data_IF_260647881836
#
_entry.id   IF_260647881836
#
_cell.length_a   1.000
_cell.length_b   1.000
_cell.length_c   1.000
_cell.angle_alpha   90.00
_cell.angle_beta   90.00
_cell.angle_gamma   90.00
#
_symmetry.space_group_name_H-M   'P 1'
#
loop_
_entity.id
_entity.type
_entity.pdbx_description
1 polymer ?
#
# COMPACT_ATOMS: atom_id res chain seq x y z
N UNK A 1 -2.76 5.74 -1.24
CA UNK A 1 -1.97 6.87 -0.86
C UNK A 1 -1.71 5.95 0.56
N UNK A 2 -1.99 5.03 1.41
CA UNK A 2 -1.36 4.30 2.93
C UNK A 2 -0.38 4.59 3.29
N UNK A 3 -0.03 4.82 3.76
CA UNK A 3 1.63 5.05 4.40
C UNK A 3 2.61 6.07 3.85
N UNK A 4 1.87 7.08 3.30
CA UNK A 4 2.82 8.11 2.83
C UNK A 4 3.03 8.96 3.67
N UNK A 5 4.11 9.29 4.23
CA UNK A 5 4.97 10.03 4.54
C UNK A 5 5.30 11.45 4.33
N UNK A 6 4.72 12.78 4.59
CA UNK A 6 4.75 13.92 4.12
C UNK A 6 5.47 14.90 5.18
N UNK A 7 6.88 15.95 4.42
CA UNK A 7 7.56 16.54 5.54
C UNK A 7 6.18 18.01 6.18
N UNK A 8 6.17 18.50 7.17
CA UNK A 8 5.02 19.01 7.25
C UNK A 8 5.32 20.51 6.49
N UNK A 9 6.36 20.90 6.34
CA UNK A 9 6.20 22.15 5.46
C UNK A 9 5.67 21.95 4.38
N UNK A 10 5.99 20.63 3.53
CA UNK A 10 5.27 20.29 1.86
C UNK A 10 4.17 20.53 2.03
N UNK A 11 3.09 19.87 3.46
CA UNK A 11 1.84 19.66 3.60
C UNK A 11 1.01 20.83 3.97
N UNK A 12 2.17 21.64 4.72
CA UNK A 12 1.05 23.29 4.62
C UNK A 12 1.05 24.28 2.76
N UNK A 13 2.32 23.89 2.70
CA UNK A 13 2.39 24.47 1.03
C UNK A 13 1.24 23.70 0.47
N UNK A 14 1.36 22.08 0.36
CA UNK A 14 -0.13 22.17 -0.07
C UNK A 14 -1.34 22.75 0.00
N UNK A 15 -1.24 22.82 1.04
CA UNK A 15 -3.02 23.20 1.88
C UNK A 15 -3.56 24.52 1.46
N UNK A 16 -2.32 25.38 1.27
CA UNK A 16 -1.84 26.48 0.91
C UNK A 16 -2.47 26.95 -0.73
N UNK A 17 -1.89 25.77 -1.81
CA UNK A 17 -2.57 26.18 -2.94
C UNK A 17 -3.73 25.27 -3.12
N UNK A 18 -4.54 24.40 -1.81
CA UNK A 18 -5.60 23.84 -2.55
C UNK A 18 -6.73 25.19 -1.88
N UNK A 19 -6.41 25.94 -1.02
CA UNK A 19 -7.38 27.01 -0.65
C UNK A 19 -7.07 27.99 -1.85
N UNK A 20 -5.62 28.33 -2.59
CA UNK A 20 -6.21 29.30 -3.57
C UNK A 20 -6.89 29.01 -4.90
N UNK A 21 -7.29 27.66 -5.09
CA UNK A 21 -7.32 26.92 -5.95
C UNK A 21 -9.14 27.16 -5.97
N UNK A 22 -9.81 28.12 -6.80
CA UNK A 22 -11.24 28.43 -7.04
C UNK A 22 -12.15 27.56 -8.00
N UNK A 23 -11.79 26.77 -8.84
CA UNK A 23 -12.61 25.71 -9.76
C UNK A 23 -11.89 24.45 -9.54
N UNK A 24 -10.99 24.35 -10.10
CA UNK A 24 -10.31 23.17 -10.15
C UNK A 24 -8.93 23.09 -9.25
N UNK A 25 -8.66 21.60 -8.60
CA UNK A 25 -7.69 21.17 -8.26
C UNK A 25 -7.61 19.60 -8.73
N UNK A 26 -6.19 19.60 -9.13
CA UNK A 26 -5.61 17.90 -9.83
C UNK A 26 -5.89 17.36 -8.38
N UNK A 27 -6.73 16.08 -8.92
CA UNK A 27 -6.99 14.61 -7.71
C UNK A 27 -8.34 15.19 -7.27
N UNK A 28 -8.68 16.32 -7.16
CA UNK A 28 -10.11 16.59 -6.15
C UNK A 28 -11.42 16.28 -6.84
N UNK A 29 -12.30 16.08 -7.02
CA UNK A 29 -13.53 15.55 -7.15
C UNK A 29 -14.11 16.86 -7.50
N UNK A 30 -14.90 17.55 -8.71
CA UNK A 30 -15.48 18.73 -8.92
C UNK A 30 -16.64 19.03 -7.54
N UNK A 31 -17.30 17.78 -7.42
CA UNK A 31 -18.59 18.03 -5.65
C UNK A 31 -17.77 18.32 -4.59
N UNK A 32 -16.23 18.06 -4.78
CA UNK A 32 -15.81 18.49 -4.03
C UNK A 32 -15.34 19.59 -3.27
N UNK A 33 -15.48 20.55 -4.41
CA UNK A 33 -14.68 21.60 -4.44
C UNK A 33 -15.24 22.89 -3.55
N UNK A 34 -16.32 22.85 -3.37
CA UNK A 34 -17.18 23.85 -2.45
C UNK A 34 -16.66 24.07 -0.77
N UNK A 35 -16.74 22.25 -0.56
CA UNK A 35 -15.75 22.06 0.81
C UNK A 35 -14.44 22.46 1.34
N UNK A 36 -13.94 21.86 0.24
CA UNK A 36 -12.25 21.45 0.04
C UNK A 36 -11.67 23.21 0.92
N UNK A 37 -11.99 24.05 0.51
CA UNK A 37 -10.77 25.28 1.19
C UNK A 37 -11.09 25.16 3.05
N UNK A 38 -12.34 25.20 3.52
CA UNK A 38 -12.48 24.84 4.72
C UNK A 38 -12.23 23.30 5.43
N UNK A 39 -12.11 22.40 4.54
CA UNK A 39 -11.37 21.07 5.06
C UNK A 39 -10.03 21.48 4.98
N UNK A 40 -9.46 22.14 4.41
CA UNK A 40 -7.88 22.39 4.30
C UNK A 40 -7.42 23.48 5.21
N UNK A 41 -8.35 24.67 5.30
CA UNK A 41 -8.02 25.84 6.91
C UNK A 41 -8.13 24.49 8.06
N UNK A 42 -9.26 23.68 8.35
CA UNK A 42 -8.94 22.40 9.48
C UNK A 42 -7.42 22.16 10.00
N UNK A 43 -7.47 21.44 8.17
CA UNK A 43 -6.16 20.80 8.73
C UNK A 43 -4.53 21.77 8.64
N UNK A 44 -4.85 22.79 8.17
CA UNK A 44 -3.49 23.66 8.80
C UNK A 44 -3.83 24.01 10.05
N UNK A 45 -4.97 24.40 10.48
CA UNK A 45 -5.03 24.67 12.45
C UNK A 45 -4.66 23.59 12.84
N UNK A 46 -5.02 22.55 12.62
CA UNK A 46 -4.41 21.09 13.33
C UNK A 46 -2.90 21.13 12.90
N UNK A 47 -2.40 21.20 12.09
CA UNK A 47 -1.00 20.88 11.95
C UNK A 47 -0.34 22.25 12.67
N UNK A 48 -0.74 23.20 12.98
CA UNK A 48 -0.31 24.22 13.68
C UNK A 48 -0.34 24.02 15.77
N UNK A 49 -1.19 23.63 15.25
CA UNK A 49 -1.83 23.18 17.62
C UNK A 49 -0.53 21.90 17.34
N UNK A 50 -0.25 20.94 16.54
CA UNK A 50 0.17 20.00 17.16
C UNK A 50 1.40 19.95 17.05
N UNK A 51 1.87 20.54 15.90
CA UNK A 51 3.43 20.71 15.32
C UNK A 51 4.21 19.93 15.17
N UNK A 52 3.23 18.84 13.90
CA UNK A 52 4.28 16.97 13.74
C UNK A 52 5.49 17.55 12.74
N UNK A 53 6.25 17.13 13.29
CA UNK A 53 7.41 16.68 12.45
C UNK A 53 6.56 15.78 11.11
N UNK A 54 5.82 15.56 10.78
CA UNK A 54 5.78 14.55 9.56
C UNK A 54 4.36 14.12 9.56
N UNK A 55 3.37 14.44 8.61
CA UNK A 55 2.26 13.78 8.22
C UNK A 55 1.93 12.44 7.35
N UNK A 56 1.50 11.27 8.19
CA UNK A 56 1.09 10.39 7.48
C UNK A 56 -0.09 10.25 7.43
N UNK A 57 0.06 10.30 5.64
CA UNK A 57 -1.22 9.53 5.06
C UNK A 57 -1.83 8.42 5.25
N UNK A 58 -3.23 7.89 5.89
CA UNK A 58 -3.80 6.70 6.25
C UNK A 58 -5.21 6.84 5.25
N UNK A 59 -5.02 5.37 4.74
CA UNK A 59 -6.15 4.68 3.93
C UNK A 59 -7.63 4.26 5.07
N UNK A 60 -6.93 4.56 6.27
CA UNK A 60 -7.83 3.84 7.37
C UNK A 60 -8.52 5.33 7.79
N UNK A 61 -9.92 4.71 8.14
CA UNK A 61 -11.12 5.72 8.11
C UNK A 61 -11.53 6.03 9.60
N UNK A 62 -12.36 7.16 10.46
CA UNK A 62 -12.63 7.27 11.96
C UNK A 62 -13.85 5.60 12.08
N UNK A 63 -14.09 5.24 11.11
CA UNK A 63 -15.22 3.82 11.11
C UNK A 63 -14.23 2.94 11.58
N UNK A 64 -12.79 2.90 10.96
CA UNK A 64 -11.73 1.63 10.94
C UNK A 64 -11.63 1.37 12.64
N UNK A 65 -11.32 2.84 12.93
CA UNK A 65 -10.73 3.10 14.63
C UNK A 65 -11.87 2.58 15.40
N UNK A 66 -13.41 3.18 15.47
CA UNK A 66 -14.08 2.04 16.34
C UNK A 66 -14.65 1.53 16.15
N UNK A 67 -14.22 0.47 14.96
CA UNK A 67 -14.34 -1.34 14.90
C UNK A 67 -13.24 -1.55 15.08
N UNK A 68 -12.06 -1.32 15.27
CA UNK A 68 -11.22 -1.50 16.13
C UNK A 68 -10.87 -1.77 17.72
N UNK A 69 -11.51 -0.63 18.22
CA UNK A 69 -11.65 -0.10 19.56
C UNK A 69 -12.84 -1.34 19.81
N UNK A 70 -13.88 -1.59 19.21
CA UNK A 70 -14.61 -2.68 19.64
C UNK A 70 -14.27 -3.89 19.23
N UNK A 71 -13.64 -4.26 18.59
CA UNK A 71 -12.92 -5.76 18.62
C UNK A 71 -11.59 -5.44 18.23
N UNK A 72 -10.77 -5.08 19.22
CA UNK A 72 -9.47 -5.36 18.83
C UNK A 72 -8.98 -7.02 18.42
N UNK A 73 -9.42 -7.97 18.35
CA UNK A 73 -9.14 -8.84 17.75
C UNK A 73 -9.05 -9.11 16.16
N UNK A 74 -10.34 -8.28 15.88
CA UNK A 74 -9.98 -7.73 14.42
C UNK A 74 -8.89 -6.85 13.59
N UNK A 75 -8.38 -6.28 14.78
CA UNK A 75 -7.23 -5.18 14.17
C UNK A 75 -6.41 -6.16 13.39
N UNK A 76 -6.33 -5.79 11.96
CA UNK A 76 -5.45 -6.10 10.61
C UNK A 76 -3.63 -5.59 10.94
N UNK A 77 -3.03 -7.17 11.83
CA UNK A 77 -2.05 -6.65 12.03
C UNK A 77 -1.28 -7.26 10.75
N UNK A 78 -0.30 -7.06 9.62
CA UNK A 78 0.44 -7.31 8.42
C UNK A 78 1.63 -8.50 9.02
N UNK A 79 1.51 -8.71 10.24
CA UNK A 79 2.54 -9.74 11.07
C UNK A 79 1.68 -11.06 11.40
N UNK A 80 0.69 -10.63 11.42
CA UNK A 80 -0.53 -11.68 12.19
C UNK A 80 -1.12 -12.60 10.70
N UNK A 81 -0.85 -13.58 10.14
CA UNK A 81 -0.91 -14.31 9.02
C UNK A 81 -2.45 -14.76 9.00
N UNK A 82 -3.29 -14.85 10.19
CA UNK A 82 -4.75 -14.63 10.07
C UNK A 82 -5.51 -13.85 9.89
N UNK A 83 -4.96 -12.75 9.99
CA UNK A 83 -5.79 -11.33 8.68
C UNK A 83 -5.34 -11.44 7.29
N UNK A 84 -4.16 -12.04 7.20
CA UNK A 84 -3.79 -11.73 5.61
C UNK A 84 -4.92 -12.90 4.71
N UNK A 85 -5.03 -14.40 5.59
CA UNK A 85 -5.90 -15.22 5.29
C UNK A 85 -7.32 -14.58 4.76
N UNK A 86 -8.07 -13.88 5.29
CA UNK A 86 -9.11 -13.56 4.91
C UNK A 86 -9.15 -13.00 3.40
N UNK A 87 -7.72 -12.14 2.92
CA UNK A 87 -8.06 -11.72 1.71
C UNK A 87 -7.32 -12.81 0.89
N UNK A 88 -6.89 -13.58 1.41
CA UNK A 88 -6.38 -15.28 0.16
C UNK A 88 -7.24 -16.21 0.57
N UNK A 89 -8.33 -15.84 1.02
CA UNK A 89 -9.74 -17.34 1.24
C UNK A 89 -9.86 -18.26 0.29
N UNK A 90 -9.55 -17.48 -1.64
CA UNK A 90 -9.74 -18.56 -2.16
C UNK A 90 -8.62 -18.45 -3.51
N UNK A 91 -7.92 -19.03 -2.29
CA UNK A 91 -6.11 -19.68 -3.14
C UNK A 91 -6.58 -20.86 -3.83
N UNK A 92 -6.00 -20.64 -4.46
CA UNK A 92 -6.03 -22.31 -5.85
C UNK A 92 -5.38 -23.70 -5.04
N UNK A 93 -4.44 -23.60 -4.04
CA UNK A 93 -4.32 -25.01 -3.31
C UNK A 93 -4.01 -24.41 -1.80
N UNK A 94 -4.71 -25.44 -0.87
CA UNK A 94 -3.94 -25.26 0.74
C UNK A 94 -2.66 -25.46 0.54
N UNK A 95 -1.79 -24.77 1.36
CA UNK A 95 -0.81 -24.84 1.43
C UNK A 95 0.32 -24.46 0.92
N UNK A 96 -0.24 -24.03 -0.40
CA UNK A 96 0.97 -23.32 -1.30
C UNK A 96 1.92 -22.32 -1.02
N UNK A 97 1.44 -21.52 0.25
CA UNK A 97 2.53 -20.60 0.82
C UNK A 97 3.57 -20.78 1.68
N UNK A 98 3.15 -21.97 2.56
CA UNK A 98 3.97 -23.20 2.72
C UNK A 98 5.13 -23.18 2.10
N UNK A 99 4.66 -24.29 1.22
CA UNK A 99 5.24 -24.57 -0.09
C UNK A 99 6.63 -23.45 -0.43
N UNK A 100 5.98 -22.57 -0.88
CA UNK A 100 6.71 -21.18 -1.61
C UNK A 100 7.62 -20.73 -0.06
N UNK A 101 7.27 -20.56 1.22
CA UNK A 101 7.90 -20.40 2.17
C UNK A 101 9.55 -21.20 2.29
N UNK A 102 8.92 -22.36 1.92
CA UNK A 102 10.30 -23.80 2.53
C UNK A 102 11.27 -23.32 1.59
N UNK A 103 10.59 -23.28 -0.05
CA UNK A 103 11.82 -22.88 -0.81
C UNK A 103 12.56 -21.94 -0.68
N UNK A 104 12.25 -20.82 -0.05
CA UNK A 104 12.78 -19.36 -0.23
C UNK A 104 13.56 -18.98 1.08
N UNK A 105 12.99 -19.51 1.94
CA UNK A 105 13.68 -19.08 3.20
C UNK A 105 15.12 -19.42 3.32
N UNK A 106 15.33 -20.73 2.80
CA UNK A 106 17.10 -20.78 2.94
C UNK A 106 17.75 -19.89 2.04
N UNK A 107 16.93 -19.22 0.87
CA UNK A 107 17.47 -18.53 -0.24
C UNK A 107 17.80 -16.93 0.13
N UNK A 108 16.80 -17.03 1.25
CA UNK A 108 16.33 -15.24 2.08
C UNK A 108 17.64 -14.71 3.17
N UNK A 109 17.90 -16.10 4.20
CA UNK A 109 18.72 -15.86 4.66
C UNK A 109 20.46 -14.76 4.51
N UNK A 110 20.82 -15.61 3.12
CA UNK A 110 21.72 -15.08 2.71
C UNK A 110 21.93 -13.89 1.58
N UNK A 111 20.64 -13.16 1.05
CA UNK A 111 20.53 -12.36 0.11
C UNK A 111 19.43 -11.20 0.39
N UNK A 112 19.45 -11.06 1.52
CA UNK A 112 17.87 -10.16 1.91
C UNK A 112 17.76 -9.77 3.83
N UNK A 113 17.95 -8.44 4.04
CA UNK A 113 17.85 -7.77 5.26
C UNK A 113 16.29 -8.49 5.69
N UNK A 114 16.71 -8.10 7.22
CA UNK A 114 14.90 -8.63 7.92
C UNK A 114 13.95 -7.93 7.17
N UNK A 115 13.82 -6.86 7.07
CA UNK A 115 13.03 -6.23 6.01
C UNK A 115 12.54 -6.38 4.94
N UNK A 116 13.59 -6.93 4.10
CA UNK A 116 13.05 -7.61 2.87
C UNK A 116 12.11 -8.99 2.76
N UNK A 117 12.68 -9.73 4.14
CA UNK A 117 12.39 -10.97 4.30
C UNK A 117 10.76 -11.10 4.73
N UNK A 118 10.56 -9.87 5.44
CA UNK A 118 9.03 -9.86 5.97
C UNK A 118 8.06 -9.37 4.89
N UNK A 119 8.62 -8.54 3.71
CA UNK A 119 7.69 -8.31 2.80
C UNK A 119 7.98 -9.35 2.13
N UNK A 120 8.66 -10.27 1.65
CA UNK A 120 8.73 -11.50 0.88
C UNK A 120 7.65 -12.53 1.29
N UNK A 121 7.88 -12.63 2.31
CA UNK A 121 6.32 -13.65 3.60
C UNK A 121 5.43 -13.19 3.17
N UNK A 122 4.87 -11.59 3.13
CA UNK A 122 3.79 -11.24 2.92
C UNK A 122 3.48 -11.04 1.16
N UNK A 123 4.34 -11.22 0.17
CA UNK A 123 4.46 -11.42 -1.41
C UNK A 123 4.00 -13.10 -1.29
N UNK A 124 4.55 -13.66 -1.00
CA UNK A 124 4.29 -15.30 -0.90
C UNK A 124 2.79 -15.66 -0.47
N UNK A 125 2.33 -15.04 1.15
CA UNK A 125 1.33 -15.43 1.29
C UNK A 125 0.32 -14.47 0.32
N UNK A 126 0.12 -13.28 -0.52
CA UNK A 126 -0.47 -12.41 -1.17
C UNK A 126 -0.54 -13.19 -2.97
N UNK A 127 0.21 -14.18 -3.21
CA UNK A 127 0.54 -14.57 -4.48
C UNK A 127 -0.63 -14.59 -5.28
N UNK A 128 -1.28 -15.32 -4.78
CA UNK A 128 -2.51 -15.68 -5.35
C UNK A 128 -3.99 -14.66 -5.36
N UNK A 129 -3.86 -13.90 -4.87
CA UNK A 129 -4.82 -12.97 -5.10
C UNK A 129 -5.62 -12.83 -5.97
N UNK A 130 -5.49 -12.63 -6.48
CA UNK A 130 -5.98 -12.23 -8.28
C UNK A 130 -6.24 -13.60 -9.39
N UNK A 131 -5.79 -15.01 -8.17
CA UNK A 131 -5.47 -16.06 -9.30
C UNK A 131 -6.88 -16.53 -10.13
N UNK A 132 -8.11 -16.23 -10.14
CA UNK A 132 -9.39 -16.73 -10.33
C UNK A 132 -9.85 -15.21 -11.26
N UNK A 133 -9.11 -14.26 -11.59
CA UNK A 133 -9.27 -13.43 -12.77
C UNK A 133 -8.91 -14.06 -13.73
N UNK A 134 -9.30 -13.08 -14.84
CA UNK A 134 -8.95 -12.99 -16.28
C UNK A 134 -7.18 -13.19 -16.50
N UNK A 135 -6.82 -14.14 -17.58
CA UNK A 135 -5.35 -14.00 -17.27
C UNK A 135 -4.46 -12.89 -17.74
N UNK A 136 -5.22 -12.52 -18.43
CA UNK A 136 -4.34 -10.64 -18.74
C UNK A 136 -4.30 -10.04 -17.93
N UNK A 137 -5.48 -9.80 -17.03
CA UNK A 137 -5.88 -8.77 -16.49
C UNK A 137 -5.11 -9.06 -14.87
N UNK A 138 -4.98 -10.30 -14.71
CA UNK A 138 -4.46 -11.04 -13.00
C UNK A 138 -3.20 -9.83 -12.49
N UNK A 139 -2.33 -9.58 -13.43
CA UNK A 139 -1.50 -8.77 -12.98
C UNK A 139 -1.82 -7.60 -12.19
N UNK A 140 -2.39 -6.56 -13.34
CA UNK A 140 -2.88 -5.19 -12.70
C UNK A 140 -4.17 -5.24 -11.62
N UNK A 141 -4.70 -6.15 -11.75
CA UNK A 141 -5.61 -6.28 -10.44
C UNK A 141 -5.07 -6.44 -9.40
N UNK A 142 -4.28 -7.44 -9.28
CA UNK A 142 -3.12 -8.00 -8.26
C UNK A 142 -2.62 -7.13 -7.97
N UNK A 143 -2.27 -6.05 -8.58
CA UNK A 143 -1.24 -4.98 -8.15
C UNK A 143 -2.36 -3.71 -7.74
N UNK A 144 -3.26 -3.56 -8.26
CA UNK A 144 -4.32 -2.41 -7.77
C UNK A 144 -4.87 -3.16 -6.04
N UNK A 145 -5.25 -4.15 -5.97
CA UNK A 145 -5.89 -5.04 -4.95
C UNK A 145 -4.83 -4.83 -4.19
N UNK A 146 -3.48 -4.83 -4.05
CA UNK A 146 -2.22 -4.91 -3.25
C UNK A 146 -2.01 -3.50 -2.56
N UNK A 147 -2.39 -2.34 -3.66
CA UNK A 147 -2.03 -1.07 -3.43
C UNK A 147 -3.32 -0.29 -2.57
N UNK A 148 -4.43 -1.07 -2.33
CA UNK A 148 -5.47 -0.74 -1.71
C UNK A 148 -5.85 -1.23 -0.45
N UNK A 149 -5.28 -2.47 -0.61
CA UNK A 149 -5.89 -3.47 0.58
C UNK A 149 -5.18 -2.44 2.55
N UNK A 150 -5.93 -2.42 3.13
CA UNK A 150 -5.98 -2.09 4.33
C UNK A 150 -5.07 -2.71 5.16
N UNK A 151 -3.80 -3.02 5.10
CA UNK A 151 -2.42 -3.79 5.92
C UNK A 151 -2.13 -2.19 6.57
N UNK A 152 -2.22 -2.46 7.73
CA UNK A 152 -1.41 -1.54 9.07
C UNK A 152 -0.29 -2.30 9.10
N UNK A 153 0.74 -0.54 9.46
CA UNK A 153 2.24 -0.89 9.75
C UNK A 153 2.51 -1.31 8.14
N UNK A 154 2.23 -1.00 6.97
CA UNK A 154 3.06 -1.28 5.68
C UNK A 154 2.99 -0.10 5.35
N UNK A 155 4.32 0.55 5.26
CA UNK A 155 4.63 1.76 4.39
C UNK A 155 4.30 1.94 2.87
N UNK A 156 4.28 2.83 2.24
CA UNK A 156 3.53 2.99 0.93
C UNK A 156 4.79 2.54 -0.20
N UNK A 157 6.30 2.67 0.26
CA UNK A 157 6.86 2.24 -0.81
C UNK A 157 7.02 0.38 -0.60
N UNK A 158 6.92 0.36 0.44
CA UNK A 158 6.79 -1.39 0.75
C UNK A 158 5.39 -2.04 0.22
N UNK A 159 4.27 -1.36 -0.17
CA UNK A 159 3.53 -1.78 -0.68
C UNK A 159 2.96 -1.61 -2.01
N UNK A 160 3.87 -0.68 -2.68
CA UNK A 160 4.34 -0.41 -4.11
C UNK A 160 5.10 -1.43 -4.69
N UNK A 161 6.04 -2.24 -3.70
CA UNK A 161 7.40 -3.39 -3.81
C UNK A 161 6.71 -4.56 -3.90
N UNK A 162 5.43 -4.78 -3.28
CA UNK A 162 4.83 -5.84 -3.47
C UNK A 162 3.93 -5.54 -4.56
N UNK A 163 3.13 -4.52 -4.51
CA UNK A 163 2.58 -4.78 -6.04
C UNK A 163 3.20 -4.94 -7.20
N UNK A 164 4.68 -4.76 -7.33
CA UNK A 164 5.40 -4.72 -8.61
C UNK A 164 5.97 -6.09 -8.59
N UNK A 165 6.12 -6.77 -7.16
CA UNK A 165 6.33 -8.55 -7.11
C UNK A 165 5.42 -8.99 -7.77
N UNK A 166 3.95 -8.91 -7.26
CA UNK A 166 2.59 -9.59 -7.36
C UNK A 166 2.58 -9.79 -9.00
N UNK A 167 2.86 -8.35 -9.45
CA UNK A 167 2.49 -8.04 -10.60
C UNK A 167 3.39 -8.87 -11.79
N UNK A 168 4.81 -8.88 -11.49
CA UNK A 168 5.59 -9.79 -12.23
C UNK A 168 5.46 -11.16 -11.89
N UNK A 169 4.65 -12.06 -11.19
CA UNK A 169 4.55 -13.53 -10.47
C UNK A 169 3.27 -13.67 -11.76
N UNK A 170 2.52 -13.18 -11.60
CA UNK A 170 1.18 -13.17 -13.09
C UNK A 170 2.08 -12.79 -14.55
N UNK A 171 2.56 -11.99 -14.73
CA UNK A 171 3.00 -11.31 -16.21
C UNK A 171 4.60 -12.00 -16.48
N UNK A 172 5.26 -12.13 -16.01
CA UNK A 172 6.80 -13.15 -15.89
C UNK A 172 7.91 -11.59 -16.23
N UNK A 173 8.84 -12.00 -16.24
CA UNK A 173 10.21 -10.92 -16.13
C UNK A 173 10.32 -10.61 -17.60
N UNK A 174 9.60 -10.96 -18.58
CA UNK A 174 10.05 -10.82 -19.98
C UNK A 174 9.05 -9.39 -20.10
N UNK A 175 7.72 -9.32 -19.23
CA UNK A 175 7.00 -8.10 -19.60
C UNK A 175 7.96 -7.20 -18.99
N UNK A 176 8.36 -6.06 -19.58
CA UNK A 176 8.92 -4.76 -18.88
C UNK A 176 7.99 -4.00 -18.40
N UNK A 177 6.54 -4.25 -18.94
CA UNK A 177 5.59 -3.18 -17.86
C UNK A 177 5.85 -3.52 -16.62
N UNK A 178 5.00 -2.45 -16.20
CA UNK A 178 4.90 -2.03 -14.38
C UNK A 178 3.90 -1.51 -13.93
N UNK A 179 3.27 -1.84 -12.79
CA UNK A 179 2.32 -1.12 -11.91
C UNK A 179 2.89 0.61 -12.48
N UNK A 180 1.77 1.79 -12.37
CA UNK A 180 2.22 2.92 -12.87
C UNK A 180 3.52 3.78 -12.96
N UNK A 181 4.28 4.10 -13.60
CA UNK A 181 5.43 4.72 -13.61
C UNK A 181 6.16 5.18 -12.61
N UNK A 182 4.91 6.42 -12.14
CA UNK A 182 4.93 7.43 -10.93
C UNK A 182 5.18 6.33 -10.02
N UNK A 183 4.50 5.33 -9.77
CA UNK A 183 4.37 4.66 -8.29
C UNK A 183 5.86 4.16 -8.34
N UNK A 184 6.44 3.59 -9.55
CA UNK A 184 7.58 2.61 -9.22
C UNK A 184 9.25 3.78 -9.00
N UNK A 185 8.75 4.94 -9.19
CA UNK A 185 9.93 5.57 -9.19
C UNK A 185 9.93 6.64 -8.01
N UNK A 186 8.87 5.83 -7.30
CA UNK A 186 9.06 5.96 -5.65
C UNK A 186 9.96 4.79 -5.22
N UNK A 187 10.64 3.90 -5.48
CA UNK A 187 11.57 2.64 -5.38
C UNK A 187 12.71 3.20 -5.68
N UNK A 188 13.48 3.11 -4.84
CA UNK A 188 15.28 3.14 -5.49
C UNK A 188 15.71 1.97 -6.20
N UNK A 189 16.73 1.86 -6.97
CA UNK A 189 16.90 0.88 -8.16
C UNK A 189 17.30 -0.30 -7.40
N UNK A 190 17.99 -0.32 -6.45
CA UNK A 190 18.37 -1.58 -5.83
C UNK A 190 16.72 -2.15 -5.37
N UNK A 191 15.72 -1.74 -4.43
CA UNK A 191 14.22 -1.99 -4.31
C UNK A 191 13.54 -2.20 -5.81
N UNK A 192 13.69 -1.58 -6.50
CA UNK A 192 13.09 -2.31 -7.91
C UNK A 192 13.78 -3.54 -8.58
N UNK A 193 15.38 -3.42 -8.52
CA UNK A 193 15.75 -4.97 -8.79
C UNK A 193 15.26 -5.85 -7.71
N UNK A 194 14.72 -6.10 -6.51
CA UNK A 194 14.40 -6.60 -5.73
C UNK A 194 13.33 -7.27 -5.93
N UNK A 195 12.53 -6.17 -6.28
CA UNK A 195 10.95 -6.46 -6.49
C UNK A 195 10.55 -7.42 -7.92
N UNK A 196 11.73 -7.68 -8.65
CA UNK A 196 11.56 -8.83 -9.81
C UNK A 196 12.41 -10.09 -9.03
#
# INVERSE_FOLDING_TARGET
>A
IHGLSIKTESSVLLLDKIMDAKEEFPGIPQNRMPTINNAASIMQNLILVCDPKKIIITGTSIRDGIVSELNPSKIINPDKSSNIKYFTKNQRFNGMQSAIKKIFDPLMEDLVGLKLKRLFKLACQLSDISWNELSDLRGAIAAERIISLPLKNLLHKERIWLAQSIYHRYVGLKDKKSISKKLISLLTEKEKQSAF
#
